data_IF_343919454419
#
_entry.id   IF_343919454419
#
_cell.length_a   1.000
_cell.length_b   1.000
_cell.length_c   1.000
_cell.angle_alpha   90.00
_cell.angle_beta   90.00
_cell.angle_gamma   90.00
#
_symmetry.space_group_name_H-M   'P 1'
#
loop_
_entity.id
_entity.type
_entity.pdbx_description
1 polymer ?
#
# COMPACT_ATOMS: atom_id res chain seq x y z
N UNK A 1 52.07 12.93 -2.69
CA UNK A 1 52.13 13.67 -3.79
C UNK A 1 51.42 14.05 -5.06
N UNK A 2 50.58 15.09 -5.01
CA UNK A 2 49.07 15.21 -6.33
C UNK A 2 48.22 14.15 -6.46
N UNK A 3 46.65 14.81 -6.59
CA UNK A 3 45.71 14.84 -5.66
C UNK A 3 44.47 14.10 -6.39
N UNK A 4 43.43 13.82 -6.06
CA UNK A 4 41.79 14.76 -5.75
C UNK A 4 41.19 14.48 -7.09
N UNK A 5 42.03 14.70 -8.56
CA UNK A 5 41.20 14.39 -10.04
C UNK A 5 40.16 13.07 -10.22
N UNK A 6 41.09 12.05 -9.61
CA UNK A 6 39.85 10.60 -9.88
C UNK A 6 38.19 10.76 -9.74
N UNK A 7 38.55 11.24 -8.34
CA UNK A 7 37.27 11.34 -7.50
C UNK A 7 36.49 12.40 -7.67
N UNK A 8 36.74 13.20 -8.12
CA UNK A 8 35.85 14.91 -8.64
C UNK A 8 35.68 14.67 -10.66
N UNK A 9 36.52 14.48 -10.79
CA UNK A 9 36.45 13.34 -12.74
C UNK A 9 35.17 12.53 -12.59
N UNK A 10 35.42 11.35 -11.96
CA UNK A 10 34.20 10.47 -11.57
C UNK A 10 32.78 11.05 -11.18
N UNK A 11 32.81 12.25 -10.43
CA UNK A 11 31.64 12.07 -9.98
C UNK A 11 31.47 13.56 -11.35
N UNK A 12 32.19 14.13 -11.78
CA UNK A 12 32.04 15.17 -12.95
C UNK A 12 31.07 14.71 -14.15
N UNK A 13 31.91 13.36 -14.40
CA UNK A 13 31.68 12.14 -15.44
C UNK A 13 30.33 11.94 -14.89
N UNK A 14 29.68 11.09 -14.26
CA UNK A 14 28.83 10.78 -13.35
C UNK A 14 27.21 11.69 -13.72
N UNK A 15 27.62 13.04 -12.70
CA UNK A 15 26.90 14.45 -13.27
C UNK A 15 26.65 14.58 -14.45
N UNK A 16 27.66 14.62 -15.08
CA UNK A 16 27.51 14.77 -16.89
C UNK A 16 26.53 14.15 -17.74
N UNK A 17 26.59 12.56 -17.19
CA UNK A 17 25.89 11.69 -17.48
C UNK A 17 24.37 11.54 -17.22
N UNK A 18 23.95 12.18 -15.87
CA UNK A 18 22.55 12.31 -15.28
C UNK A 18 22.10 13.83 -16.16
N UNK A 19 22.83 14.61 -16.30
CA UNK A 19 22.35 16.14 -16.84
C UNK A 19 21.72 15.51 -18.33
N UNK A 20 22.59 14.97 -18.99
CA UNK A 20 21.99 13.95 -20.61
C UNK A 20 21.00 12.72 -20.27
N UNK A 21 21.28 12.00 -18.86
CA UNK A 21 19.79 11.60 -18.79
C UNK A 21 18.27 11.96 -19.02
N UNK A 22 17.86 12.15 -20.49
CA UNK A 22 16.14 11.96 -19.98
C UNK A 22 15.29 11.90 -18.80
N UNK A 23 14.82 12.30 -17.71
CA UNK A 23 14.10 12.03 -16.66
C UNK A 23 13.34 11.05 -16.65
N UNK A 24 12.76 10.62 -17.81
CA UNK A 24 12.20 9.11 -17.25
C UNK A 24 13.48 8.11 -17.29
N UNK A 25 14.66 7.95 -17.25
CA UNK A 25 15.80 6.82 -17.37
C UNK A 25 16.74 7.51 -16.15
N UNK A 26 16.33 7.92 -15.39
CA UNK A 26 16.70 8.22 -13.61
C UNK A 26 16.44 7.28 -12.83
N UNK A 27 17.16 6.12 -12.70
CA UNK A 27 16.37 5.05 -11.60
C UNK A 27 17.26 5.58 -10.21
N UNK A 28 16.69 6.39 -9.59
CA UNK A 28 16.69 6.89 -8.59
C UNK A 28 16.34 5.97 -7.81
N UNK A 29 17.36 5.23 -6.75
CA UNK A 29 17.22 4.55 -5.70
C UNK A 29 17.21 5.71 -4.22
N UNK A 30 15.86 6.72 -4.51
CA UNK A 30 15.20 7.53 -3.08
C UNK A 30 14.21 7.50 -3.11
N UNK A 31 13.42 7.70 -1.82
CA UNK A 31 12.36 7.33 -1.48
C UNK A 31 11.32 7.91 -2.70
N UNK A 32 10.18 7.58 -2.06
CA UNK A 32 8.72 7.71 -2.84
C UNK A 32 8.60 6.98 -4.25
N UNK A 33 8.17 6.00 -4.27
CA UNK A 33 7.84 5.05 -5.69
C UNK A 33 6.03 4.78 -5.37
N UNK A 34 5.31 5.77 -5.44
CA UNK A 34 3.73 6.00 -5.67
C UNK A 34 3.48 5.27 -6.97
N UNK A 35 2.85 4.15 -7.39
CA UNK A 35 2.82 3.42 -8.68
C UNK A 35 1.35 2.60 -8.49
N UNK A 36 0.98 3.33 -9.47
CA UNK A 36 -0.92 3.51 -9.92
C UNK A 36 -0.90 1.89 -10.45
N UNK A 37 -1.38 0.90 -9.42
CA UNK A 37 -2.43 -0.21 -10.03
C UNK A 37 -3.03 -0.36 -11.49
N UNK A 38 -2.52 -1.43 -11.89
CA UNK A 38 -3.01 -2.29 -13.75
C UNK A 38 -3.93 -3.02 -13.70
N UNK A 39 -3.57 -4.55 -13.38
CA UNK A 39 -4.42 -5.40 -13.37
C UNK A 39 -3.99 -6.49 -12.28
N UNK A 40 -5.10 -7.44 -11.64
CA UNK A 40 -4.90 -8.41 -10.90
C UNK A 40 -4.68 -9.61 -11.75
N UNK A 41 -3.84 -10.68 -11.73
CA UNK A 41 -4.01 -11.79 -12.69
C UNK A 41 -2.83 -12.87 -11.15
N UNK A 42 -3.78 -14.42 -11.21
CA UNK A 42 -3.55 -15.31 -10.55
C UNK A 42 -2.64 -14.26 -9.08
N UNK A 43 -3.42 -13.72 -8.44
CA UNK A 43 -3.61 -13.51 -7.22
C UNK A 43 -2.15 -11.82 -6.84
N UNK A 44 -1.34 -11.84 -8.06
CA UNK A 44 -0.28 -10.88 -8.21
C UNK A 44 -0.67 -9.66 -8.81
N UNK A 45 -1.02 -8.19 -8.05
CA UNK A 45 -1.30 -6.72 -8.28
C UNK A 45 0.04 -5.99 -9.22
N UNK A 46 -0.02 -5.45 -10.75
CA UNK A 46 0.99 -5.41 -11.96
C UNK A 46 0.43 -3.97 -11.98
N UNK A 47 1.97 -2.98 -12.26
CA UNK A 47 1.65 -1.35 -12.40
C UNK A 47 1.34 -0.87 -13.38
N UNK A 48 1.39 0.22 -13.91
CA UNK A 48 0.36 0.96 -15.12
C UNK A 48 1.82 0.60 -16.30
N UNK A 49 2.60 0.48 -16.55
CA UNK A 49 3.26 0.19 -17.50
C UNK A 49 4.10 -1.67 -17.76
N UNK A 50 3.39 -2.45 -17.22
CA UNK A 50 3.39 -3.75 -17.54
C UNK A 50 4.62 -4.21 -17.05
N UNK A 51 5.40 -3.59 -16.10
CA UNK A 51 6.97 -4.21 -16.17
C UNK A 51 7.05 -4.75 -14.44
N UNK A 52 6.29 -4.57 -13.44
CA UNK A 52 6.33 -4.84 -12.05
C UNK A 52 5.03 -5.02 -11.52
N UNK A 53 5.17 -5.97 -9.94
CA UNK A 53 4.03 -6.23 -9.18
C UNK A 53 4.33 -4.94 -8.20
N UNK A 54 3.16 -4.88 -7.84
CA UNK A 54 2.96 -3.74 -6.77
C UNK A 54 1.97 -4.36 -5.68
N UNK A 55 2.44 -4.12 -4.64
CA UNK A 55 1.57 -4.38 -2.68
C UNK A 55 0.33 -3.99 -3.39
N UNK A 56 -0.55 -4.12 -2.40
CA UNK A 56 -2.07 -3.86 -2.87
C UNK A 56 -2.06 -2.07 -2.54
N UNK A 57 -1.68 -1.78 -1.61
CA UNK A 57 -1.08 0.05 -1.62
C UNK A 57 -0.97 0.66 -2.90
N UNK A 58 0.02 0.02 -4.09
CA UNK A 58 0.66 0.63 -5.19
C UNK A 58 1.87 1.19 -4.79
N UNK A 59 2.43 0.31 -4.41
CA UNK A 59 4.21 0.78 -3.64
C UNK A 59 4.79 -1.05 -4.26
N UNK A 60 5.41 -0.44 -5.37
CA UNK A 60 6.39 -1.34 -6.02
C UNK A 60 6.99 -2.43 -5.07
N UNK A 61 6.19 -3.84 -5.64
CA UNK A 61 7.44 -4.79 -4.73
C UNK A 61 8.31 -5.07 -6.12
N UNK A 62 9.48 -4.51 -5.85
CA UNK A 62 10.89 -4.82 -6.73
C UNK A 62 11.20 -6.49 -6.53
N UNK A 63 10.63 -7.40 -7.18
CA UNK A 63 11.24 -8.60 -7.48
C UNK A 63 12.79 -8.50 -7.94
N UNK A 64 13.66 -8.47 -7.29
CA UNK A 64 14.76 -8.56 -7.35
C UNK A 64 15.11 -9.71 -8.29
N UNK A 65 14.21 -11.03 -7.75
CA UNK A 65 14.12 -12.51 -8.83
C UNK A 65 12.84 -12.80 -9.31
N UNK A 66 12.55 -13.21 -10.49
CA UNK A 66 11.30 -13.85 -11.09
C UNK A 66 11.75 -15.45 -11.59
N UNK A 67 11.64 -14.76 -13.12
CA UNK A 67 11.93 -16.10 -13.87
C UNK A 67 13.51 -16.56 -14.29
N UNK A 68 14.41 -17.35 -13.60
CA UNK A 68 15.32 -17.41 -13.55
C UNK A 68 16.05 -18.14 -14.57
N UNK A 69 15.00 -18.98 -15.40
CA UNK A 69 15.72 -19.83 -16.48
C UNK A 69 15.14 -18.60 -17.50
N UNK A 70 16.55 -18.72 -18.85
CA UNK A 70 16.90 -18.70 -20.36
C UNK A 70 18.39 -17.55 -20.06
N UNK A 71 18.52 -16.97 -21.19
CA UNK A 71 20.03 -16.48 -21.60
C UNK A 71 19.74 -14.84 -21.03
N UNK A 72 20.45 -14.08 -20.50
CA UNK A 72 21.02 -12.90 -20.58
C UNK A 72 21.09 -12.15 -22.04
N UNK A 73 20.65 -11.93 -23.13
CA UNK A 73 20.76 -10.94 -24.15
C UNK A 73 20.34 -9.62 -24.15
N UNK A 74 21.60 -9.08 -24.60
CA UNK A 74 20.98 -7.45 -24.89
C UNK A 74 20.19 -7.23 -25.77
N UNK A 75 19.95 -8.00 -26.73
CA UNK A 75 18.96 -7.92 -28.26
C UNK A 75 17.47 -8.23 -27.87
N UNK A 76 17.48 -9.28 -26.52
CA UNK A 76 15.92 -9.86 -26.90
C UNK A 76 15.54 -9.07 -25.11
N UNK A 77 14.71 -8.27 -25.71
CA UNK A 77 12.95 -7.75 -24.95
C UNK A 77 12.33 -8.67 -24.67
N UNK A 78 12.37 -9.51 -23.17
CA UNK A 78 10.92 -10.21 -23.02
C UNK A 78 9.65 -9.66 -22.70
N UNK A 79 9.49 -10.84 -23.34
CA UNK A 79 7.84 -10.68 -23.60
C UNK A 79 6.99 -10.35 -22.01
N UNK A 80 7.57 -11.05 -20.35
CA UNK A 80 7.43 -11.56 -19.94
C UNK A 80 8.27 -10.88 -18.61
N UNK A 81 8.57 -10.50 -17.35
CA UNK A 81 9.59 -9.90 -16.71
C UNK A 81 10.33 -11.15 -15.77
N UNK A 82 11.54 -11.06 -15.85
CA UNK A 82 12.51 -12.14 -15.65
C UNK A 82 13.27 -12.10 -14.28
N UNK A 83 13.12 -10.46 -13.37
CA UNK A 83 13.45 -10.18 -12.66
C UNK A 83 14.54 -8.70 -12.70
N UNK A 84 14.68 -8.26 -11.50
CA UNK A 84 15.48 -6.78 -12.07
C UNK A 84 16.67 -6.90 -11.93
N UNK A 85 17.18 -7.88 -11.25
CA UNK A 85 19.00 -8.35 -11.38
C UNK A 85 18.71 -9.08 -13.29
N UNK A 86 18.32 -9.57 -13.71
CA UNK A 86 18.03 -9.70 -15.17
C UNK A 86 18.44 -8.23 -16.10
N UNK A 87 17.24 -7.70 -15.38
CA UNK A 87 17.49 -6.19 -16.59
C UNK A 87 18.62 -5.25 -15.73
N UNK A 88 18.85 -5.62 -15.16
CA UNK A 88 20.30 -4.90 -14.65
C UNK A 88 21.49 -5.19 -15.72
N UNK A 89 21.75 -6.37 -15.77
CA UNK A 89 22.76 -6.92 -16.59
C UNK A 89 22.13 -6.81 -18.04
N UNK A 90 21.25 -7.02 -18.48
CA UNK A 90 20.91 -6.41 -19.50
C UNK A 90 20.77 -5.06 -19.88
N UNK A 91 20.85 -4.03 -19.14
CA UNK A 91 21.03 -2.30 -18.89
C UNK A 91 22.47 -2.23 -19.11
N UNK A 92 23.25 -2.96 -18.42
CA UNK A 92 24.76 -2.90 -18.75
C UNK A 92 25.78 -3.66 -20.28
N UNK A 93 24.82 -4.54 -20.53
CA UNK A 93 25.49 -5.15 -21.65
C UNK A 93 25.06 -3.91 -22.69
N UNK A 94 23.87 -3.23 -23.02
CA UNK A 94 23.15 -2.30 -23.83
C UNK A 94 23.92 -1.32 -23.74
N UNK A 95 24.58 -0.91 -22.45
CA UNK A 95 25.35 0.20 -22.46
C UNK A 95 27.10 0.07 -22.95
N UNK A 96 27.08 -1.19 -23.31
CA UNK A 96 28.82 -1.21 -23.94
C UNK A 96 29.18 -2.14 -22.93
N UNK A 97 28.90 -2.55 -21.93
CA UNK A 97 29.88 -3.53 -21.32
C UNK A 97 30.80 -4.82 -21.54
N UNK A 98 31.62 -4.31 -22.56
CA UNK A 98 32.65 -5.84 -23.10
C UNK A 98 32.72 -6.64 -22.78
N UNK A 99 33.08 -6.54 -21.44
CA UNK A 99 33.51 -7.39 -19.92
C UNK A 99 32.76 -8.18 -19.77
N UNK A 100 31.34 -7.49 -19.50
CA UNK A 100 30.42 -8.22 -18.61
C UNK A 100 29.84 -9.14 -19.75
N UNK A 101 30.07 -8.96 -21.06
CA UNK A 101 29.84 -9.59 -22.55
C UNK A 101 29.98 -10.77 -22.79
N UNK A 102 31.42 -10.32 -22.80
CA UNK A 102 32.86 -11.69 -22.99
C UNK A 102 32.28 -12.81 -21.85
N UNK A 103 32.14 -12.55 -20.43
CA UNK A 103 32.13 -13.37 -19.12
C UNK A 103 30.65 -14.18 -19.60
N UNK A 104 29.53 -13.50 -19.83
CA UNK A 104 28.28 -14.08 -20.09
C UNK A 104 28.31 -15.32 -20.71
N UNK A 105 29.26 -14.61 -22.36
CA UNK A 105 28.83 -15.49 -23.34
C UNK A 105 30.19 -16.53 -23.17
N UNK A 106 31.10 -16.50 -22.21
CA UNK A 106 32.57 -17.07 -22.72
C UNK A 106 32.32 -18.41 -21.26
N UNK A 107 31.56 -18.31 -20.27
CA UNK A 107 31.21 -18.43 -18.82
C UNK A 107 30.55 -20.13 -19.01
N UNK A 108 30.84 -20.96 -18.11
CA UNK A 108 29.82 -21.96 -18.00
C UNK A 108 28.87 -21.54 -17.15
N UNK A 109 27.23 -22.22 -17.47
CA UNK A 109 26.41 -21.86 -16.59
C UNK A 109 26.21 -21.53 -15.60
N UNK A 110 27.20 -21.95 -14.90
CA UNK A 110 27.34 -22.15 -13.04
C UNK A 110 28.02 -20.66 -12.59
N UNK A 111 29.08 -20.23 -14.03
CA UNK A 111 29.80 -19.09 -13.48
C UNK A 111 29.42 -17.81 -13.60
N UNK A 112 28.28 -17.67 -14.47
CA UNK A 112 27.88 -16.54 -14.96
C UNK A 112 26.98 -16.23 -13.53
N UNK A 113 26.84 -16.73 -12.70
CA UNK A 113 26.00 -15.93 -11.50
C UNK A 113 24.52 -15.87 -11.58
N UNK A 114 24.11 -16.19 -12.45
CA UNK A 114 22.49 -15.63 -13.14
C UNK A 114 21.29 -17.21 -12.46
N UNK A 115 22.07 -18.36 -11.96
CA UNK A 115 21.16 -19.13 -11.27
C UNK A 115 20.36 -18.62 -9.84
N UNK A 116 19.15 -19.19 -9.53
CA UNK A 116 18.69 -18.83 -8.79
C UNK A 116 19.12 -18.78 -7.05
N UNK A 117 19.82 -19.53 -7.24
CA UNK A 117 20.88 -19.82 -5.74
C UNK A 117 21.49 -19.07 -5.63
N UNK A 118 22.36 -18.44 -6.48
CA UNK A 118 23.70 -17.27 -6.90
C UNK A 118 22.34 -15.45 -6.26
N UNK A 119 21.73 -15.84 -6.99
CA UNK A 119 20.58 -14.09 -6.70
C UNK A 119 20.21 -13.77 -5.43
N UNK A 120 19.66 -15.41 -5.27
CA UNK A 120 19.29 -15.14 -3.28
C UNK A 120 20.13 -15.17 -2.44
N UNK A 121 21.78 -15.71 -2.78
CA UNK A 121 23.07 -15.06 -2.33
C UNK A 121 23.37 -14.04 -1.79
N UNK A 122 23.21 -12.85 -3.02
CA UNK A 122 23.38 -11.93 -3.39
C UNK A 122 21.96 -10.89 -2.91
N UNK A 123 20.77 -11.33 -2.28
CA UNK A 123 19.73 -10.42 -2.04
C UNK A 123 20.16 -11.09 -0.12
N UNK A 124 20.80 -11.97 -0.12
CA UNK A 124 20.58 -12.33 1.82
C UNK A 124 21.57 -11.26 2.01
N UNK A 125 22.91 -11.32 1.10
CA UNK A 125 24.11 -10.57 1.75
C UNK A 125 23.76 -9.28 1.60
N UNK A 126 22.83 -8.21 0.82
CA UNK A 126 22.35 -7.12 0.61
C UNK A 126 21.56 -6.96 2.11
N UNK A 127 20.82 -7.97 2.03
CA UNK A 127 20.03 -7.74 3.51
C UNK A 127 20.51 -7.71 4.22
N UNK A 128 21.65 -8.50 4.53
CA UNK A 128 22.69 -8.27 5.77
C UNK A 128 23.41 -7.58 5.76
N UNK A 129 23.94 -6.35 5.18
CA UNK A 129 24.50 -5.50 4.78
C UNK A 129 23.66 -4.05 5.11
N UNK A 130 22.22 -4.06 4.67
CA UNK A 130 21.39 -3.14 5.04
C UNK A 130 21.05 -3.33 6.42
N UNK A 131 20.84 -4.87 7.05
CA UNK A 131 20.18 -4.76 8.46
C UNK A 131 21.73 -4.54 9.37
N UNK A 132 22.88 -4.61 8.91
CA UNK A 132 23.94 -3.98 9.76
C UNK A 132 23.74 -2.21 9.79
N UNK A 133 24.12 -1.95 8.84
CA UNK A 133 23.81 -0.38 8.85
C UNK A 133 22.54 0.16 9.55
N UNK A 134 21.73 -0.52 9.79
CA UNK A 134 20.54 0.27 10.55
C UNK A 134 20.87 -0.58 11.83
N UNK A 135 21.03 -1.23 12.28
CA UNK A 135 21.60 -2.13 13.51
C UNK A 135 22.28 -0.67 14.00
N UNK A 136 23.58 -0.59 13.27
CA UNK A 136 24.46 0.67 13.87
C UNK A 136 24.42 1.64 14.05
N UNK A 137 22.72 2.51 13.24
CA UNK A 137 22.47 3.62 13.31
C UNK A 137 21.85 3.40 14.56
N UNK A 138 20.89 2.71 15.02
CA UNK A 138 20.10 2.36 16.31
C UNK A 138 20.94 2.88 17.33
N UNK A 139 22.14 1.84 17.37
CA UNK A 139 22.91 1.83 18.51
C UNK A 139 23.72 3.11 18.78
N UNK A 140 23.61 3.59 17.76
CA UNK A 140 24.36 5.44 17.45
C UNK A 140 23.92 5.82 18.70
N UNK A 141 22.40 5.92 18.34
CA UNK A 141 21.22 6.68 18.26
C UNK A 141 20.56 6.67 19.68
N UNK A 142 20.89 5.55 20.51
CA UNK A 142 20.84 4.86 22.03
C UNK A 142 19.53 4.71 22.39
N UNK A 143 18.91 5.89 22.28
CA UNK A 143 17.25 6.06 22.56
C UNK A 143 16.26 5.55 21.25
N UNK A 144 15.52 4.48 20.99
CA UNK A 144 14.70 4.04 20.12
C UNK A 144 13.52 3.86 20.59
N UNK A 145 12.42 3.46 19.57
CA UNK A 145 11.06 3.03 19.62
C UNK A 145 10.95 2.23 18.90
N UNK A 146 9.87 0.78 19.47
CA UNK A 146 9.69 -0.13 18.27
C UNK A 146 8.59 -0.01 17.55
N UNK A 147 7.68 0.09 16.49
CA UNK A 147 7.16 0.25 15.85
C UNK A 147 6.51 -1.43 15.52
N UNK A 148 5.78 -2.51 15.62
CA UNK A 148 5.44 -3.59 15.33
C UNK A 148 4.40 -4.11 14.89
N UNK A 149 3.76 -5.03 14.10
CA UNK A 149 2.70 -5.22 13.36
C UNK A 149 2.69 -7.06 12.86
N UNK A 150 1.30 -7.46 13.72
CA UNK A 150 1.22 -9.03 12.82
C UNK A 150 0.79 -8.59 11.51
N UNK A 151 1.55 -9.78 10.60
CA UNK A 151 0.87 -9.57 9.52
C UNK A 151 1.45 -11.68 8.77
N UNK A 152 0.13 -11.39 7.93
CA UNK A 152 0.18 -13.34 7.10
C UNK A 152 0.73 -13.12 6.22
N UNK A 153 1.90 -14.00 5.73
CA UNK A 153 2.36 -14.00 4.33
C UNK A 153 1.54 -14.89 3.39
N UNK A 154 1.91 -15.09 1.95
CA UNK A 154 1.15 -15.47 0.95
C UNK A 154 1.29 -17.28 0.96
N UNK A 155 2.21 -17.71 1.78
CA UNK A 155 2.35 -19.39 2.27
C UNK A 155 1.36 -19.35 3.65
N UNK A 156 0.73 -18.33 4.27
CA UNK A 156 0.04 -18.09 5.30
C UNK A 156 0.59 -18.59 6.77
N UNK A 157 1.79 -18.43 6.36
CA UNK A 157 2.97 -18.01 7.75
C UNK A 157 2.96 -16.89 8.41
N UNK A 158 2.50 -16.94 9.78
CA UNK A 158 2.34 -15.37 10.79
C UNK A 158 3.80 -15.13 10.87
N UNK A 159 3.78 -13.12 10.72
CA UNK A 159 4.96 -13.01 10.74
C UNK A 159 4.88 -11.43 11.18
N UNK A 160 5.78 -11.69 12.22
CA UNK A 160 6.02 -10.03 12.96
C UNK A 160 6.50 -8.80 12.77
N UNK A 161 6.14 -8.08 11.94
CA UNK A 161 7.00 -6.67 11.02
C UNK A 161 7.82 -5.79 12.19
N UNK A 162 8.83 -5.74 12.47
CA UNK A 162 9.72 -4.87 12.93
C UNK A 162 10.53 -3.52 12.24
N UNK A 163 9.96 -2.73 13.25
CA UNK A 163 10.44 -1.09 12.33
C UNK A 163 11.05 -0.51 13.61
N UNK A 164 12.06 0.24 13.57
CA UNK A 164 12.32 0.93 14.38
C UNK A 164 12.43 2.49 14.29
N UNK A 165 12.10 3.61 15.21
CA UNK A 165 11.80 4.80 15.68
C UNK A 165 13.11 5.40 16.17
N UNK A 166 13.74 6.29 15.62
CA UNK A 166 14.84 6.68 16.86
C UNK A 166 15.81 8.10 15.76
N UNK A 167 16.15 8.60 16.71
CA UNK A 167 16.33 10.24 16.29
C UNK A 167 18.06 9.78 15.48
N UNK A 168 17.98 10.55 14.13
CA UNK A 168 19.69 9.88 13.59
C UNK A 168 20.72 11.73 14.10
N UNK A 169 21.27 11.70 14.53
CA UNK A 169 21.94 12.83 14.93
C UNK A 169 23.08 13.48 14.17
N UNK A 170 23.09 12.46 12.53
CA UNK A 170 23.98 13.18 11.76
C UNK A 170 22.63 13.64 10.70
N UNK A 171 21.73 13.21 10.56
CA UNK A 171 20.88 13.72 9.27
C UNK A 171 19.98 14.77 10.30
N UNK A 172 20.17 14.63 11.71
CA UNK A 172 19.23 15.82 12.55
C UNK A 172 17.76 15.33 12.24
N UNK A 173 17.04 13.90 12.04
CA UNK A 173 15.78 13.70 11.80
C UNK A 173 15.53 12.81 12.18
N UNK A 174 14.25 12.38 12.87
CA UNK A 174 13.28 11.30 13.17
C UNK A 174 13.39 10.17 12.07
N UNK A 175 14.19 9.32 12.34
CA UNK A 175 14.02 7.81 10.81
C UNK A 175 13.26 7.58 11.55
N UNK A 176 12.03 6.42 10.56
CA UNK A 176 11.58 5.01 10.77
C UNK A 176 12.21 4.22 10.02
N UNK A 177 13.08 2.70 9.90
CA UNK A 177 12.95 1.94 9.55
C UNK A 177 12.86 0.86 9.71
N UNK A 178 12.45 -0.03 8.68
CA UNK A 178 12.06 -1.82 8.40
C UNK A 178 13.58 -2.27 8.80
N UNK A 179 12.95 -3.28 9.80
CA UNK A 179 14.44 -4.18 10.16
C UNK A 179 13.99 -5.60 9.49
N UNK A 180 12.82 -6.16 9.51
CA UNK A 180 12.96 -7.42 8.74
C UNK A 180 11.49 -7.79 9.80
N UNK A 181 11.15 -8.55 9.17
CA UNK A 181 10.24 -9.68 9.11
C UNK A 181 10.32 -10.68 10.18
N UNK A 182 9.82 -11.51 10.86
CA UNK A 182 10.47 -12.75 11.73
C UNK A 182 9.09 -13.25 11.92
N UNK A 183 9.69 -14.70 11.02
CA UNK A 183 8.49 -15.67 11.75
C UNK A 183 8.51 -16.13 12.90
N UNK A 184 6.83 -16.16 12.97
CA UNK A 184 5.93 -15.94 14.56
C UNK A 184 5.12 -17.30 14.06
N UNK A 185 5.40 -18.89 15.33
CA UNK A 185 4.50 -20.13 15.25
C UNK A 185 3.12 -19.79 16.43
N UNK A 186 3.42 -19.02 16.91
CA UNK A 186 2.46 -18.86 18.18
C UNK A 186 2.13 -17.20 18.51
N UNK A 187 0.91 -16.51 18.17
CA UNK A 187 0.68 -15.43 18.46
C UNK A 187 0.17 -14.86 19.81
N UNK A 188 0.77 -15.86 21.17
CA UNK A 188 0.66 -15.16 22.11
C UNK A 188 1.26 -13.95 22.51
N UNK A 189 0.64 -13.16 23.43
CA UNK A 189 1.58 -12.21 23.79
C UNK A 189 3.11 -12.09 24.37
N UNK A 190 2.97 -13.09 24.99
CA UNK A 190 4.20 -13.68 25.75
C UNK A 190 5.16 -14.28 24.71
N UNK A 191 4.80 -14.90 23.88
CA UNK A 191 5.45 -15.85 22.67
C UNK A 191 6.14 -14.32 22.07
N UNK A 192 5.31 -13.46 21.42
CA UNK A 192 5.90 -12.47 20.62
C UNK A 192 6.74 -11.22 21.36
N UNK A 193 6.68 -11.31 23.04
CA UNK A 193 7.76 -10.86 23.40
C UNK A 193 8.42 -11.19 23.27
N UNK A 194 8.51 -12.48 23.79
CA UNK A 194 10.10 -13.15 23.64
C UNK A 194 11.08 -13.35 22.01
N UNK A 195 10.06 -13.24 21.35
CA UNK A 195 10.59 -13.44 19.95
C UNK A 195 10.99 -12.29 19.56
N UNK A 196 10.69 -10.48 20.01
CA UNK A 196 10.99 -9.17 19.72
C UNK A 196 12.35 -9.38 20.41
N UNK A 197 12.51 -9.89 21.66
CA UNK A 197 13.71 -9.38 22.92
C UNK A 197 14.86 -10.60 21.96
N UNK A 198 14.52 -11.59 21.84
CA UNK A 198 15.71 -12.41 21.08
C UNK A 198 16.14 -12.22 19.99
N UNK A 199 15.06 -11.56 18.96
CA UNK A 199 15.58 -10.55 17.85
C UNK A 199 16.65 -9.54 18.19
N UNK A 200 15.88 -9.06 19.10
CA UNK A 200 16.78 -7.31 19.12
C UNK A 200 18.40 -8.09 20.11
N UNK A 201 18.61 -9.09 20.73
CA UNK A 201 19.37 -9.45 21.71
C UNK A 201 20.55 -10.44 20.10
N UNK A 202 20.14 -11.03 19.16
CA UNK A 202 20.76 -11.53 18.16
C UNK A 202 21.00 -10.76 17.30
N UNK A 203 20.91 -9.38 16.99
CA UNK A 203 21.00 -8.39 16.16
C UNK A 203 22.32 -7.56 17.06
N UNK A 204 22.44 -7.54 18.23
CA UNK A 204 23.22 -7.14 19.17
C UNK A 204 22.59 -5.58 18.97
N UNK A 205 21.27 -5.07 19.86
CA UNK A 205 20.40 -4.48 20.01
C UNK A 205 19.97 -4.20 21.66
N UNK A 206 20.59 -3.10 21.79
CA UNK A 206 20.57 -3.46 23.32
C UNK A 206 19.09 -2.67 23.73
N UNK A 207 18.38 -3.31 24.51
CA UNK A 207 16.94 -3.03 24.47
C UNK A 207 16.83 -2.17 26.07
N UNK A 208 17.40 -1.71 27.01
CA UNK A 208 18.05 -0.81 27.74
C UNK A 208 17.80 0.32 27.13
N UNK A 209 18.32 0.80 26.08
CA UNK A 209 17.70 1.86 25.79
C UNK A 209 16.45 1.95 24.82
N UNK A 210 15.24 1.30 24.82
CA UNK A 210 14.14 1.43 24.37
C UNK A 210 13.51 2.27 25.54
N UNK A 211 12.55 3.40 24.83
CA UNK A 211 12.18 3.94 25.43
C UNK A 211 10.77 4.33 24.89
N UNK A 212 10.14 3.41 23.98
CA UNK A 212 8.96 3.41 23.27
C UNK A 212 8.49 2.23 22.64
N UNK A 213 6.78 1.84 22.94
CA UNK A 213 6.85 0.64 22.37
C UNK A 213 5.29 0.69 21.12
N UNK A 214 5.39 0.89 20.12
CA UNK A 214 3.72 1.10 19.41
C UNK A 214 3.22 -0.01 18.97
N UNK A 215 1.94 -0.64 18.98
CA UNK A 215 1.59 -1.70 18.43
C UNK A 215 0.50 -1.33 18.09
N UNK A 216 -0.92 -2.25 17.55
CA UNK A 216 -2.22 -2.09 16.90
C UNK A 216 -3.32 -2.41 18.91
N UNK A 217 -4.47 -2.81 18.87
CA UNK A 217 -5.27 -2.98 20.01
C UNK A 217 -5.13 -3.87 19.91
N UNK A 218 -4.62 -5.27 19.02
CA UNK A 218 -4.61 -6.59 19.04
C UNK A 218 -4.67 -7.66 21.03
N UNK A 219 -4.98 -8.21 21.35
CA UNK A 219 -5.44 -8.47 22.72
C UNK A 219 -3.95 -8.94 23.07
N UNK A 220 -3.08 -9.69 21.98
CA UNK A 220 -1.73 -10.37 22.08
C UNK A 220 -0.78 -8.96 21.86
N UNK A 221 -1.00 -8.08 21.75
CA UNK A 221 -0.36 -6.99 21.64
C UNK A 221 -0.33 -5.77 22.73
N UNK A 222 -1.56 -5.16 23.16
CA UNK A 222 -1.78 -4.40 23.66
C UNK A 222 -2.77 -4.53 24.97
N UNK A 223 -2.22 -5.95 25.21
CA UNK A 223 -3.47 -6.43 26.80
C UNK A 223 -2.56 -6.04 27.86
N UNK A 224 -3.08 -5.68 28.59
CA UNK A 224 -2.79 -4.83 29.51
C UNK A 224 -1.91 -5.94 30.78
N UNK A 225 -2.27 -7.25 31.01
CA UNK A 225 -1.58 -7.93 31.62
C UNK A 225 -0.90 -9.08 30.72
N UNK A 226 -1.35 -9.93 29.58
CA UNK A 226 -0.76 -10.98 28.52
C UNK A 226 -0.21 -10.72 27.20
N UNK A 227 -0.04 -8.98 27.23
CA UNK A 227 0.13 -7.99 25.70
C UNK A 227 1.42 -8.40 25.47
N UNK A 228 2.39 -8.27 25.03
CA UNK A 228 3.52 -7.96 24.63
C UNK A 228 3.35 -6.48 25.67
N UNK A 229 2.72 -5.14 25.59
CA UNK A 229 3.24 -4.07 26.17
C UNK A 229 3.39 -4.87 27.35
N UNK A 230 2.77 -5.42 28.15
CA UNK A 230 3.19 -5.40 29.37
C UNK A 230 4.21 -6.26 30.04
N UNK A 231 4.91 -6.86 28.68
CA UNK A 231 6.08 -8.23 28.83
C UNK A 231 6.76 -6.84 28.71
N UNK A 232 7.06 -6.60 27.88
CA UNK A 232 8.05 -5.29 27.12
C UNK A 232 8.08 -4.11 28.57
N UNK A 233 7.25 -4.14 29.36
CA UNK A 233 7.10 -2.62 30.31
C UNK A 233 7.69 -3.16 31.90
N UNK A 234 7.25 -4.92 31.76
CA UNK A 234 7.74 -5.16 32.81
C UNK A 234 9.37 -5.44 33.29
N UNK A 235 9.80 -6.21 31.70
CA UNK A 235 11.36 -6.00 31.76
C UNK A 235 12.26 -4.57 31.69
N UNK A 236 11.75 -3.83 30.63
CA UNK A 236 11.94 -2.91 30.44
C UNK A 236 11.10 -1.26 30.68
N UNK A 237 11.13 -0.77 31.92
CA UNK A 237 10.26 0.52 32.52
C UNK A 237 10.43 1.74 31.82
N UNK A 238 11.27 1.84 31.12
CA UNK A 238 11.08 2.83 30.34
C UNK A 238 10.69 2.99 28.67
N UNK A 239 10.22 1.69 28.25
CA UNK A 239 9.49 1.44 26.86
C UNK A 239 8.02 1.67 26.67
N UNK A 240 7.76 3.04 27.13
CA UNK A 240 6.09 3.54 27.21
C UNK A 240 5.57 2.70 25.83
N UNK A 241 4.39 2.12 25.91
CA UNK A 241 3.47 1.60 25.20
C UNK A 241 2.80 2.97 24.25
N UNK A 242 2.65 3.04 23.29
CA UNK A 242 1.53 4.09 22.35
C UNK A 242 0.85 3.01 22.23
N UNK A 243 -0.51 3.21 21.96
CA UNK A 243 -1.47 2.69 21.29
C UNK A 243 -1.74 3.03 19.58
N UNK A 244 -1.29 2.58 18.64
CA UNK A 244 -1.87 3.11 17.31
C UNK A 244 -2.57 3.89 16.96
N UNK A 245 -2.35 5.40 16.84
CA UNK A 245 -3.94 6.44 16.76
C UNK A 245 -4.29 6.05 15.33
N UNK A 246 -3.79 5.39 14.79
CA UNK A 246 -4.25 5.17 13.07
C UNK A 246 -5.13 3.65 13.14
N UNK A 247 -5.05 3.04 13.95
CA UNK A 247 -5.72 1.87 14.20
C UNK A 247 -7.08 2.61 15.17
N UNK A 248 -7.37 3.32 15.91
CA UNK A 248 -7.94 3.16 17.17
C UNK A 248 -9.12 4.31 16.07
N UNK A 249 -8.18 5.56 15.10
CA UNK A 249 -9.28 5.99 13.77
C UNK A 249 -10.19 5.16 13.38
N UNK A 250 -9.38 3.92 12.95
CA UNK A 250 -10.17 3.01 11.94
C UNK A 250 -10.88 1.89 12.66
N UNK A 251 -10.99 1.86 13.78
CA UNK A 251 -11.94 1.00 15.11
C UNK A 251 -13.42 2.03 15.09
N UNK A 252 -13.29 3.54 15.40
CA UNK A 252 -13.95 4.47 15.32
C UNK A 252 -14.85 4.80 14.20
N UNK A 253 -14.09 4.76 13.40
CA UNK A 253 -15.35 4.79 11.53
C UNK A 253 -15.92 3.46 11.48
N UNK A 254 -14.95 2.32 12.03
CA UNK A 254 -15.53 0.82 11.65
C UNK A 254 -16.55 0.84 12.63
N UNK A 255 -17.01 0.82 13.67
CA UNK A 255 -18.09 0.90 14.64
C UNK A 255 -19.48 1.88 13.86
N UNK A 256 -18.55 3.40 13.51
CA UNK A 256 -19.93 4.40 13.52
C UNK A 256 -20.92 4.01 12.00
N UNK A 257 -20.10 2.74 11.30
CA UNK A 257 -20.53 2.03 9.51
C UNK A 257 -21.50 0.85 9.95
N UNK A 258 -21.84 0.68 11.58
CA UNK A 258 -22.70 -0.54 11.59
C UNK A 258 -24.42 0.07 11.58
N UNK A 259 -24.48 0.90 11.69
CA UNK A 259 -25.71 1.75 11.05
C UNK A 259 -26.47 1.37 9.87
N UNK A 260 -27.38 0.62 10.26
CA UNK A 260 -28.70 -0.17 9.03
C UNK A 260 -28.15 0.20 7.60
N UNK A 261 -28.61 1.47 7.33
CA UNK A 261 -28.09 2.15 6.03
C UNK A 261 -26.91 1.98 5.60
N UNK A 262 -26.05 2.55 6.90
CA UNK A 262 -24.52 2.43 6.20
C UNK A 262 -24.14 1.19 5.79
N UNK A 263 -24.51 0.14 6.34
CA UNK A 263 -23.81 -0.91 6.82
C UNK A 263 -24.46 -1.76 5.00
N UNK A 264 -25.22 -1.66 4.57
CA UNK A 264 -26.21 -2.12 3.74
C UNK A 264 -25.84 -1.49 2.32
N UNK A 265 -25.75 -0.13 2.30
CA UNK A 265 -24.68 0.55 1.26
C UNK A 265 -23.73 -0.01 0.43
N UNK A 266 -23.16 0.05 1.69
CA UNK A 266 -21.74 -0.68 1.93
C UNK A 266 -21.14 -1.99 1.37
N UNK A 267 -22.45 -3.10 1.83
CA UNK A 267 -22.58 -4.18 1.57
C UNK A 267 -22.81 -4.38 -0.17
N UNK A 268 -23.75 -3.29 -0.65
CA UNK A 268 -24.17 -3.40 -1.77
C UNK A 268 -22.96 -2.60 -3.07
N UNK A 269 -21.84 -1.61 -2.24
CA UNK A 269 -20.26 -1.53 -3.04
C UNK A 269 -19.60 -2.61 -3.13
N UNK A 270 -19.79 -3.04 -2.00
CA UNK A 270 -19.14 -4.73 -2.15
C UNK A 270 -19.39 -5.94 -3.31
N UNK A 271 -20.44 -5.78 -3.64
CA UNK A 271 -20.89 -6.64 -4.61
C UNK A 271 -20.87 -5.97 -5.95
N UNK A 272 -20.83 -5.07 -5.88
CA UNK A 272 -20.73 -4.24 -7.23
C UNK A 272 -18.95 -4.35 -7.86
N UNK A 273 -18.28 -3.80 -6.90
CA UNK A 273 -16.80 -3.83 -6.72
C UNK A 273 -16.55 -5.31 -7.36
N UNK A 274 -16.78 -6.57 -6.11
CA UNK A 274 -16.81 -8.05 -6.60
C UNK A 274 -16.98 -8.83 -7.94
N UNK A 275 -18.36 -7.97 -8.76
CA UNK A 275 -19.14 -8.15 -10.09
C UNK A 275 -17.97 -7.95 -11.00
N UNK A 276 -17.64 -6.74 -11.13
CA UNK A 276 -16.45 -6.24 -11.39
C UNK A 276 -14.73 -6.61 -11.75
N UNK A 277 -15.06 -8.33 -10.53
CA UNK A 277 -13.72 -9.01 -10.48
C UNK A 277 -13.23 -9.57 -11.87
N UNK A 278 -13.75 -10.28 -12.28
CA UNK A 278 -13.43 -11.16 -14.00
C UNK A 278 -13.31 -10.26 -14.94
N UNK A 279 -11.82 -10.85 -15.65
CA UNK A 279 -11.80 -10.04 -16.89
C UNK A 279 -12.57 -10.04 -17.88
N UNK A 280 -13.43 -10.80 -18.05
CA UNK A 280 -14.33 -10.30 -19.02
C UNK A 280 -15.42 -9.00 -18.68
N UNK A 281 -15.61 -9.04 -17.53
CA UNK A 281 -16.28 -7.60 -16.65
C UNK A 281 -15.77 -6.53 -16.39
N UNK A 282 -14.76 -6.87 -16.15
CA UNK A 282 -13.50 -5.30 -16.65
C UNK A 282 -13.33 -4.66 -17.75
N UNK A 283 -13.06 -5.65 -18.16
CA UNK A 283 -13.11 -4.83 -19.90
C UNK A 283 -14.50 -4.29 -20.42
N UNK A 284 -16.04 -4.75 -19.95
CA UNK A 284 -17.16 -4.10 -20.15
C UNK A 284 -16.77 -2.62 -19.70
N UNK A 285 -16.31 -2.86 -18.15
CA UNK A 285 -16.12 -1.35 -17.39
C UNK A 285 -15.00 -0.37 -18.06
N UNK A 286 -14.43 -0.82 -18.44
CA UNK A 286 -13.04 -0.14 -19.49
C UNK A 286 -13.68 0.57 -20.85
N UNK A 287 -14.41 -0.66 -21.43
CA UNK A 287 -15.43 -0.01 -22.23
C UNK A 287 -16.38 1.34 -22.40
N UNK A 288 -16.71 1.00 -20.91
CA UNK A 288 -17.74 2.12 -20.89
C UNK A 288 -16.91 3.54 -20.34
N UNK A 289 -15.76 3.15 -19.63
CA UNK A 289 -15.17 3.87 -19.43
C UNK A 289 -14.50 5.39 -20.38
N UNK A 290 -14.21 4.50 -21.43
CA UNK A 290 -13.99 5.27 -22.61
C UNK A 290 -15.17 5.88 -23.29
N UNK A 291 -16.27 5.36 -23.46
CA UNK A 291 -17.67 6.15 -23.89
C UNK A 291 -17.91 7.62 -23.13
N UNK A 292 -17.59 6.75 -21.62
CA UNK A 292 -18.66 8.09 -20.67
C UNK A 292 -17.25 9.43 -20.75
N UNK A 293 -16.08 9.08 -20.97
CA UNK A 293 -14.79 10.30 -20.47
C UNK A 293 -13.74 10.19 -21.74
N UNK A 294 -14.00 10.53 -22.66
CA UNK A 294 -13.17 9.74 -23.95
C UNK A 294 -11.19 10.60 -23.61
N UNK A 295 -11.10 11.43 -22.34
CA UNK A 295 -10.10 12.06 -21.88
C UNK A 295 -9.47 11.48 -20.59
N UNK A 296 -10.24 10.16 -19.86
CA UNK A 296 -9.91 9.83 -18.85
C UNK A 296 -9.84 7.99 -18.80
N UNK A 297 -8.18 7.73 -19.85
CA UNK A 297 -7.49 6.98 -19.67
C UNK A 297 -7.21 6.55 -18.00
N UNK A 298 -7.26 5.44 -18.15
CA UNK A 298 -7.15 4.60 -16.99
C UNK A 298 -7.70 4.98 -14.94
N UNK A 299 -9.10 4.78 -14.90
CA UNK A 299 -9.59 4.40 -13.82
C UNK A 299 -10.16 3.43 -13.49
N UNK A 300 -10.21 2.81 -12.18
CA UNK A 300 -10.46 1.58 -12.14
C UNK A 300 -11.54 1.22 -10.73
N UNK A 301 -12.55 0.65 -10.40
CA UNK A 301 -12.76 0.87 -9.10
C UNK A 301 -12.09 0.14 -7.91
N UNK A 302 -12.32 0.09 -6.97
CA UNK A 302 -10.94 0.14 -6.25
C UNK A 302 -12.01 -0.61 -5.13
N UNK A 303 -11.27 -2.24 -4.65
CA UNK A 303 -12.34 -3.10 -3.81
C UNK A 303 -12.00 -2.25 -2.65
N UNK A 304 -13.03 -2.73 -1.96
CA UNK A 304 -13.51 -2.61 -0.49
C UNK A 304 -12.03 -3.31 0.31
N UNK A 305 -11.85 -3.05 0.99
CA UNK A 305 -10.45 -3.27 1.53
C UNK A 305 -11.16 -3.50 2.95
N UNK A 306 -11.41 -5.11 3.79
CA UNK A 306 -11.74 -4.86 4.97
C UNK A 306 -11.03 -4.64 6.04
N UNK A 307 -9.56 -4.40 5.96
CA UNK A 307 -8.90 -4.27 7.07
C UNK A 307 -7.90 -3.30 7.18
N UNK A 308 -8.16 -2.66 5.77
CA UNK A 308 -7.31 -1.04 4.98
C UNK A 308 -8.34 0.27 4.87
N UNK A 309 -8.60 0.93 5.88
CA UNK A 309 -9.73 2.06 5.37
C UNK A 309 -9.12 2.84 4.62
N UNK A 310 -8.20 3.47 4.87
CA UNK A 310 -7.79 4.30 3.86
C UNK A 310 -7.96 3.96 2.22
N UNK A 311 -7.62 2.98 1.86
CA UNK A 311 -8.33 2.35 0.77
C UNK A 311 -10.15 2.02 0.60
N UNK A 312 -10.47 1.92 1.45
CA UNK A 312 -12.01 2.26 1.49
C UNK A 312 -12.87 3.80 1.38
N UNK A 313 -11.81 4.76 1.72
CA UNK A 313 -12.20 5.95 1.74
C UNK A 313 -11.90 6.18 -0.13
N UNK A 314 -10.78 6.02 -0.44
CA UNK A 314 -10.66 6.14 -1.79
C UNK A 314 -11.81 5.06 -2.74
N UNK A 315 -12.04 3.75 -2.43
CA UNK A 315 -12.94 3.33 -2.92
C UNK A 315 -14.65 3.72 -2.85
N UNK A 316 -14.79 4.35 -2.25
CA UNK A 316 -15.95 5.67 -2.27
C UNK A 316 -16.15 6.17 -3.11
N UNK A 317 -14.85 7.30 -3.03
CA UNK A 317 -14.78 8.48 -3.64
C UNK A 317 -14.60 8.20 -5.42
N UNK A 318 -14.39 6.84 -5.66
CA UNK A 318 -13.74 6.51 -6.87
C UNK A 318 -15.71 6.02 -7.17
N UNK A 319 -16.11 5.15 -6.76
CA UNK A 319 -17.06 4.70 -7.09
C UNK A 319 -18.06 5.86 -7.07
N UNK A 320 -18.48 7.31 -6.56
CA UNK A 320 -18.70 8.21 -6.78
C UNK A 320 -18.82 8.72 -7.74
N UNK A 321 -17.66 8.60 -8.49
CA UNK A 321 -17.04 9.82 -9.80
C UNK A 321 -17.13 8.83 -11.04
N UNK A 322 -17.58 7.60 -10.45
CA UNK A 322 -17.39 6.57 -11.74
C UNK A 322 -18.78 5.77 -11.61
N UNK A 323 -19.42 6.04 -10.59
CA UNK A 323 -21.14 5.82 -10.61
C UNK A 323 -21.71 5.29 -11.84
N UNK A 324 -21.65 6.76 -12.62
CA UNK A 324 -21.99 6.57 -14.23
C UNK A 324 -21.65 5.12 -15.11
N UNK A 325 -20.42 5.07 -15.16
CA UNK A 325 -19.57 4.02 -15.59
C UNK A 325 -20.40 2.51 -15.11
N UNK A 326 -20.39 2.44 -13.96
CA UNK A 326 -21.07 1.31 -13.27
C UNK A 326 -21.97 0.72 -13.79
N UNK A 327 -22.98 1.99 -13.59
CA UNK A 327 -24.60 1.60 -13.83
C UNK A 327 -24.61 0.90 -15.46
N UNK A 328 -24.09 2.04 -16.50
CA UNK A 328 -24.27 1.91 -17.77
C UNK A 328 -23.14 0.58 -18.47
N UNK A 329 -22.39 -0.63 -17.43
CA UNK A 329 -21.47 -1.44 -17.47
C UNK A 329 -22.49 -3.15 -16.50
N UNK A 330 -23.45 -1.98 -15.78
CA UNK A 330 -24.03 -3.16 -15.01
C UNK A 330 -25.75 -3.16 -16.33
N UNK A 331 -26.17 -2.10 -16.90
CA UNK A 331 -26.79 -2.56 -18.12
C UNK A 331 -26.70 -3.45 -19.38
N UNK A 332 -25.60 -3.40 -19.68
CA UNK A 332 -25.24 -4.06 -20.50
C UNK A 332 -24.92 -5.42 -20.08
N UNK A 333 -24.20 -5.75 -18.87
CA UNK A 333 -24.21 -7.13 -18.17
C UNK A 333 -25.55 -7.55 -18.16
N UNK A 334 -26.94 -6.92 -17.60
CA UNK A 334 -27.84 -7.32 -17.61
C UNK A 334 -28.83 -8.34 -18.72
N UNK A 335 -28.13 -7.84 -19.79
CA UNK A 335 -28.65 -8.44 -21.24
C UNK A 335 -27.81 -9.84 -21.34
N UNK A 336 -26.57 -10.30 -20.84
CA UNK A 336 -26.36 -11.50 -20.81
C UNK A 336 -27.13 -12.69 -20.92
N UNK A 337 -26.48 -13.44 -21.38
CA UNK A 337 -27.07 -14.65 -21.51
C UNK A 337 -26.49 -15.60 -20.23
N UNK A 338 -25.66 -15.07 -19.29
CA UNK A 338 -25.07 -15.34 -17.96
C UNK A 338 -26.34 -15.40 -16.88
N UNK A 339 -26.72 -16.08 -16.46
CA UNK A 339 -28.18 -16.01 -15.29
C UNK A 339 -27.21 -15.46 -14.11
N UNK A 340 -26.36 -15.64 -13.61
CA UNK A 340 -26.03 -15.01 -11.91
C UNK A 340 -25.09 -13.77 -12.58
N UNK A 341 -24.58 -13.38 -13.67
CA UNK A 341 -24.27 -11.79 -13.71
C UNK A 341 -25.08 -10.94 -14.19
N UNK A 342 -26.25 -11.64 -14.97
CA UNK A 342 -27.46 -11.17 -15.39
C UNK A 342 -28.68 -10.57 -13.90
N UNK A 343 -28.56 -11.63 -13.56
CA UNK A 343 -30.01 -11.32 -12.10
C UNK A 343 -28.79 -10.74 -11.37
N UNK A 344 -27.55 -10.81 -10.96
CA UNK A 344 -26.79 -9.82 -10.02
C UNK A 344 -27.03 -8.50 -10.44
N UNK A 345 -26.79 -8.19 -11.91
CA UNK A 345 -26.46 -6.84 -12.34
C UNK A 345 -27.89 -6.61 -12.27
N UNK A 346 -28.69 -6.91 -12.70
CA UNK A 346 -30.22 -6.05 -12.59
C UNK A 346 -30.17 -5.95 -10.96
N UNK A 347 -30.21 -6.62 -9.80
CA UNK A 347 -30.49 -6.03 -8.34
C UNK A 347 -29.95 -4.91 -7.81
N UNK A 348 -28.31 -5.02 -8.35
CA UNK A 348 -27.31 -3.79 -8.27
C UNK A 348 -27.84 -2.92 -9.04
N UNK A 349 -28.73 -2.46 -9.99
CA UNK A 349 -28.98 -1.17 -10.76
C UNK A 349 -29.93 -1.12 -9.54
N UNK A 350 -30.97 -1.66 -9.51
CA UNK A 350 -32.10 -1.53 -8.97
C UNK A 350 -31.91 -0.92 -7.09
N UNK A 351 -30.88 -1.37 -6.76
CA UNK A 351 -30.26 -1.23 -5.31
C UNK A 351 -29.43 -0.11 -5.60
N UNK A 352 -28.74 0.13 -6.26
CA UNK A 352 -28.12 1.51 -6.43
C UNK A 352 -29.20 2.87 -6.55
N UNK A 353 -30.16 2.62 -7.16
CA UNK A 353 -31.18 4.15 -7.81
C UNK A 353 -31.64 4.59 -6.74
N UNK A 354 -32.13 3.49 -5.36
CA UNK A 354 -32.43 3.71 -4.40
C UNK A 354 -31.72 5.20 -3.58
N UNK A 355 -32.93 5.90 -3.18
CA UNK A 355 -32.61 6.85 -2.34
C UNK A 355 -31.96 6.36 -1.35
N UNK A 356 -32.12 5.46 -0.65
CA UNK A 356 -31.39 5.39 0.74
C UNK A 356 -30.00 5.45 0.32
N UNK A 357 -29.67 4.44 -0.49
CA UNK A 357 -28.57 3.99 -1.10
C UNK A 357 -27.66 5.41 -1.81
N UNK A 358 -28.21 6.36 -2.47
CA UNK A 358 -27.76 7.70 -2.85
C UNK A 358 -27.20 8.57 -2.00
N UNK A 359 -28.61 8.83 -0.83
CA UNK A 359 -27.99 9.69 0.22
C UNK A 359 -27.14 8.79 0.90
N UNK A 360 -26.72 7.70 1.41
CA UNK A 360 -25.80 7.10 2.42
C UNK A 360 -24.01 7.38 1.87
N UNK A 361 -24.59 7.29 0.46
CA UNK A 361 -23.29 7.09 -0.60
C UNK A 361 -22.58 9.01 -0.56
N UNK A 362 -23.23 9.78 -0.24
CA UNK A 362 -22.96 10.91 -0.25
C UNK A 362 -22.66 11.60 1.18
N UNK A 363 -23.23 10.96 2.29
CA UNK A 363 -22.18 11.20 3.05
C UNK A 363 -21.39 10.49 3.63
N UNK A 364 -21.14 8.61 3.04
CA UNK A 364 -20.32 8.04 3.43
C UNK A 364 -18.78 9.21 3.05
N UNK A 365 -19.06 9.40 1.54
CA UNK A 365 -18.01 9.78 0.88
C UNK A 365 -18.13 11.79 1.56
N UNK A 366 -18.44 12.39 1.68
CA UNK A 366 -18.61 13.77 3.07
C UNK A 366 -17.63 13.41 4.28
N UNK A 367 -18.20 12.60 4.95
CA UNK A 367 -17.34 11.58 6.07
C UNK A 367 -15.98 11.33 5.63
N UNK A 368 -15.69 10.35 4.60
CA UNK A 368 -14.61 10.04 4.71
C UNK A 368 -13.47 11.01 3.90
N UNK A 369 -13.92 11.94 2.97
CA UNK A 369 -13.63 13.17 2.86
C UNK A 369 -12.70 13.90 4.18
N UNK A 370 -13.69 13.84 5.02
CA UNK A 370 -12.92 14.46 6.63
C UNK A 370 -11.82 13.81 7.21
N UNK A 371 -12.21 12.70 7.27
CA UNK A 371 -11.33 11.69 7.80
C UNK A 371 -10.30 11.28 7.16
N UNK A 372 -10.01 11.61 5.59
CA UNK A 372 -8.87 10.83 4.79
C UNK A 372 -7.54 11.54 5.68
N UNK A 373 -7.78 13.23 5.77
CA UNK A 373 -6.28 14.05 5.69
C UNK A 373 -5.77 13.30 6.95
N UNK A 374 -6.93 13.26 8.14
CA UNK A 374 -6.59 12.76 9.65
C UNK A 374 -6.06 11.23 9.25
N UNK A 375 -6.36 10.32 8.98
CA UNK A 375 -5.45 9.16 8.79
C UNK A 375 -4.35 9.11 7.55
N UNK A 376 -4.04 9.80 6.98
CA UNK A 376 -2.74 9.91 6.16
C UNK A 376 -2.17 10.92 7.09
N UNK A 377 -2.21 11.91 7.77
CA UNK A 377 -1.17 12.63 8.79
C UNK A 377 -0.70 11.53 10.00
N UNK A 378 -2.09 11.02 10.71
CA UNK A 378 -1.33 10.21 11.86
C UNK A 378 -0.41 9.06 11.48
N UNK A 379 -0.19 8.58 10.04
CA UNK A 379 0.86 7.78 9.58
C UNK A 379 1.87 8.41 9.33
N UNK A 380 2.38 9.80 9.13
CA UNK A 380 3.40 10.38 9.14
C UNK A 380 4.58 10.63 10.32
N UNK A 381 5.86 9.91 9.74
CA UNK A 381 6.83 10.11 10.44
C UNK A 381 7.22 11.39 11.63
N UNK A 382 6.70 12.73 11.12
CA UNK A 382 7.17 13.55 11.86
C UNK A 382 6.06 14.19 12.54
N UNK A 383 4.72 13.50 12.73
CA UNK A 383 3.59 13.80 13.63
C UNK A 383 4.05 13.50 15.35
N UNK A 384 3.95 14.75 15.86
CA UNK A 384 4.22 14.66 17.54
C UNK A 384 2.63 14.44 17.64
N UNK A 385 2.90 14.16 19.30
CA UNK A 385 1.32 13.93 20.28
C UNK A 385 0.58 15.40 20.33
N UNK A 386 0.86 16.36 20.28
CA UNK A 386 0.09 17.86 20.16
C UNK A 386 -0.51 17.65 18.83
N UNK A 387 0.20 17.86 18.07
CA UNK A 387 -0.40 17.95 16.69
C UNK A 387 -1.58 16.94 15.76
N UNK A 388 -1.41 15.31 16.24
CA UNK A 388 -1.86 14.76 16.22
C UNK A 388 -3.72 14.55 17.53
N UNK A 389 -3.23 15.29 18.49
CA UNK A 389 -4.40 15.56 19.20
C UNK A 389 -5.15 16.56 18.33
N UNK A 390 -4.57 17.83 18.31
CA UNK A 390 -5.36 19.20 17.60
C UNK A 390 -6.02 18.33 16.74
N UNK A 391 -5.37 17.49 15.55
CA UNK A 391 -6.04 17.37 13.95
C UNK A 391 -7.33 16.76 14.35
N UNK A 392 -6.69 15.63 15.53
CA UNK A 392 -8.27 14.78 16.21
C UNK A 392 -9.49 15.44 16.09
N UNK A 393 -9.09 16.67 17.02
CA UNK A 393 -9.94 17.48 17.77
C UNK A 393 -10.87 18.46 16.77
N UNK A 394 -10.17 18.91 15.82
CA UNK A 394 -10.80 19.20 14.54
C UNK A 394 -11.44 18.73 13.93
N UNK A 395 -10.93 17.36 13.22
CA UNK A 395 -12.48 16.29 12.60
C UNK A 395 -12.99 16.04 14.04
N UNK A 396 -13.05 15.65 14.39
CA UNK A 396 -14.13 16.08 16.10
C UNK A 396 -15.50 16.87 15.43
N UNK A 397 -14.46 18.09 15.73
CA UNK A 397 -15.70 19.10 15.68
C UNK A 397 -16.15 19.35 14.56
N UNK A 398 -15.47 19.34 13.26
CA UNK A 398 -15.85 18.99 12.37
C UNK A 398 -17.33 18.43 11.78
N UNK A 399 -17.44 16.88 12.65
CA UNK A 399 -18.37 16.19 12.76
C UNK A 399 -19.63 16.31 13.21
N UNK A 400 -18.99 17.24 14.53
CA UNK A 400 -20.20 17.35 15.35
C UNK A 400 -20.95 18.57 14.92
N UNK A 401 -19.88 19.80 14.08
CA UNK A 401 -20.81 20.85 13.42
C UNK A 401 -21.82 20.34 12.48
N UNK A 402 -21.43 19.33 11.55
CA UNK A 402 -22.64 18.62 10.75
C UNK A 402 -23.88 17.74 11.29
N UNK A 403 -23.34 17.07 12.37
CA UNK A 403 -24.37 16.47 13.21
C UNK A 403 -25.66 17.65 13.83
N UNK A 404 -24.86 18.81 14.12
CA UNK A 404 -25.63 20.12 15.00
C UNK A 404 -26.47 20.27 13.90
N UNK A 405 -26.71 20.34 12.58
CA UNK A 405 -26.65 21.37 11.46
C UNK A 405 -27.28 19.88 10.29
N UNK A 406 -27.86 18.47 10.72
CA UNK A 406 -27.54 17.23 9.99
C UNK A 406 -29.25 17.86 9.13
N UNK A 407 -30.40 18.80 9.37
CA UNK A 407 -31.48 18.47 8.36
C UNK A 407 -30.95 19.76 7.20
N UNK A 408 -29.91 20.55 7.80
CA UNK A 408 -29.25 21.42 6.63
C UNK A 408 -28.40 21.12 5.22
N UNK A 409 -27.61 19.62 6.48
CA UNK A 409 -26.68 18.79 5.07
C UNK A 409 -27.96 17.61 4.91
N UNK A 410 -28.57 17.35 5.20
CA UNK A 410 -29.61 16.66 4.61
C UNK A 410 -30.67 16.99 3.67
N UNK A 411 -30.77 18.11 3.27
CA UNK A 411 -31.30 18.66 2.15
C UNK A 411 -30.19 19.17 1.17
N UNK A 412 -29.25 19.40 1.54
CA UNK A 412 -28.42 19.47 0.37
C UNK A 412 -27.54 18.32 -0.20
N UNK A 413 -27.59 17.08 0.18
CA UNK A 413 -27.55 15.66 -0.40
C UNK A 413 -28.80 15.10 -0.38
N UNK A 414 -30.13 15.74 -0.54
CA UNK A 414 -30.90 15.53 -1.40
C UNK A 414 -30.99 15.88 -2.82
N UNK A 415 -31.06 17.26 -2.59
CA UNK A 415 -30.52 18.38 -3.84
C UNK A 415 -29.43 17.89 -4.20
N UNK A 416 -28.28 17.24 -4.21
CA UNK A 416 -27.29 16.86 -5.22
C UNK A 416 -27.39 15.25 -5.59
N UNK A 417 -28.44 14.39 -4.95
CA UNK A 417 -29.07 13.11 -5.43
C UNK A 417 -30.01 13.36 -6.10
N UNK A 418 -30.43 14.59 -6.70
CA UNK A 418 -31.67 14.67 -7.19
C UNK A 418 -31.16 15.31 -8.82
N UNK A 419 -30.35 15.90 -8.30
CA UNK A 419 -29.14 16.52 -9.86
C UNK A 419 -28.86 15.10 -10.35
N UNK A 420 -27.94 14.55 -9.50
CA UNK A 420 -27.25 13.34 -10.14
C UNK A 420 -27.94 12.45 -10.66
N UNK A 421 -28.96 12.45 -9.82
CA UNK A 421 -30.29 11.20 -11.08
C UNK A 421 -30.71 11.63 -12.08
N UNK A 422 -31.72 12.79 -12.01
CA UNK A 422 -31.87 13.36 -13.32
C UNK A 422 -30.59 13.15 -14.58
N UNK A 423 -29.08 13.59 -14.19
CA UNK A 423 -28.50 12.95 -15.05
C UNK A 423 -27.92 12.27 -15.44
N UNK A 424 -28.48 10.69 -14.99
CA UNK A 424 -28.21 9.52 -14.78
C UNK A 424 -29.61 8.88 -15.82
N UNK A 425 -30.44 9.22 -15.21
CA UNK A 425 -31.65 8.66 -16.31
C UNK A 425 -31.88 9.34 -18.03
N UNK A 426 -31.18 10.64 -18.01
CA UNK A 426 -31.30 11.02 -19.20
C UNK A 426 -30.44 10.60 -19.94
N UNK A 427 -29.37 9.83 -19.42
CA UNK A 427 -27.94 9.07 -20.07
C UNK A 427 -28.46 7.50 -20.54
N UNK A 428 -29.22 6.71 -19.40
CA UNK A 428 -29.33 5.59 -19.21
C UNK A 428 -30.43 5.35 -18.79
N UNK A 429 -31.50 5.59 -19.99
CA UNK A 429 -33.18 5.36 -20.12
C UNK A 429 -33.63 3.94 -19.67
N UNK A 430 -33.32 3.05 -18.39
CA UNK A 430 -33.58 1.64 -18.55
C UNK A 430 -34.31 1.27 -17.00
N UNK A 431 -35.18 2.81 -16.45
CA UNK A 431 -36.33 2.25 -15.89
C UNK A 431 -37.64 2.71 -15.85
N UNK A 432 -38.35 2.42 -17.24
CA UNK A 432 -39.61 2.01 -17.34
C UNK A 432 -39.75 0.75 -17.15
#
# INVERSE_FOLDING_TARGET
DRPDETKEESYNTLNEMIKKTKRHQQLIIAGDMNGRIEKRNNDEVVAKHREDMVNDNGQRLINIRHRDSGPVDSNIDLIENDGIFKAILRSKLRSGDEILKLHLESMSKTATYLNAKTQNEIINACGDIITKKIVNKINEAKFFSILADESTDISCIEQFSLCFRFYNSTTMKIEENFLKFVPVTNLTGQSLANVLITTLEGLNINSNFMVGQGYDDASSMSGAFHGVQAYIRAKYSSAIYVHCASHSLNLAISDACTVPQVRNSMATLSKLCNLFRTPKRKNVFATEIENVNSDSKKQKLKQLCHTRWSERHDSILVFLKMQEVAVGSLEIIQNWNDRDACSGSFVLIKSVFTTEFQITLQVLAKVFSITLPLCKLLQTINIDLSQAILLAKTVRNTLAKMRQNAVQEFKKYLRLRNLHMKNMELKYQCLE
#
